data_IF_341806683539
#
_entry.id   IF_341806683539
#
_cell.length_a   1.000
_cell.length_b   1.000
_cell.length_c   1.000
_cell.angle_alpha   90.00
_cell.angle_beta   90.00
_cell.angle_gamma   90.00
#
_symmetry.space_group_name_H-M   'P 1'
#
loop_
_entity.id
_entity.type
_entity.pdbx_description
1 polymer ?
#
# COMPACT_ATOMS: atom_id res chain seq x y z
N UNK A 1 -8.95 -2.44 -10.84
CA UNK A 1 -7.29 -2.90 -10.39
C UNK A 1 -6.76 -3.67 -11.33
N UNK A 2 -7.05 -4.19 -11.87
CA UNK A 2 -6.69 -5.07 -13.24
C UNK A 2 -5.82 -4.62 -14.42
N UNK A 3 -5.80 -3.62 -14.47
CA UNK A 3 -4.86 -2.88 -15.18
C UNK A 3 -3.65 -2.62 -14.67
N UNK A 4 -3.42 -2.20 -14.00
CA UNK A 4 -1.56 -2.43 -12.58
C UNK A 4 -0.93 -3.71 -12.48
N UNK A 5 -2.22 -4.93 -12.51
CA UNK A 5 -1.89 -6.53 -12.15
C UNK A 5 -1.12 -6.83 -13.62
N UNK A 6 -1.71 -6.65 -14.63
CA UNK A 6 -1.69 -7.20 -16.07
C UNK A 6 -0.37 -6.54 -16.43
N UNK A 7 0.24 -5.62 -15.52
CA UNK A 7 1.38 -4.45 -16.05
C UNK A 7 2.52 -4.85 -14.70
N UNK A 8 2.17 -5.56 -14.16
CA UNK A 8 2.94 -5.84 -12.92
C UNK A 8 3.25 -4.22 -11.59
N UNK A 9 2.70 -3.41 -11.88
CA UNK A 9 2.73 -2.59 -11.21
C UNK A 9 2.36 -2.45 -9.45
N UNK A 10 2.69 -1.63 -8.89
CA UNK A 10 2.21 -1.10 -7.40
C UNK A 10 1.30 -0.01 -7.64
N UNK A 11 0.28 0.00 -6.88
CA UNK A 11 -0.86 1.35 -6.54
C UNK A 11 -0.30 2.04 -5.63
N UNK A 12 -0.10 3.48 -5.86
CA UNK A 12 0.28 4.21 -4.92
C UNK A 12 -0.99 5.02 -5.03
N UNK A 13 -1.14 5.41 -3.61
CA UNK A 13 -2.61 5.84 -3.28
C UNK A 13 -2.88 7.17 -1.89
N UNK A 14 -3.71 7.95 -1.90
CA UNK A 14 -4.07 8.51 -0.55
C UNK A 14 -5.83 8.39 0.11
N UNK A 15 -6.01 7.45 -1.06
CA UNK A 15 -7.62 6.66 -1.27
C UNK A 15 -7.47 6.21 0.68
N UNK A 16 -8.09 6.22 1.37
CA UNK A 16 -8.28 5.49 3.12
C UNK A 16 -8.92 4.41 2.81
N UNK A 17 -9.97 3.85 2.07
CA UNK A 17 -10.64 3.12 1.71
C UNK A 17 -10.28 1.96 1.08
N UNK A 18 -8.67 1.83 0.23
CA UNK A 18 -8.32 1.30 -0.19
C UNK A 18 -8.11 -0.27 0.28
N UNK A 19 -7.57 0.08 1.80
CA UNK A 19 -7.51 -1.49 2.71
C UNK A 19 -8.39 -1.99 2.93
N UNK A 20 -9.81 -1.86 2.88
CA UNK A 20 -11.45 -2.00 2.54
C UNK A 20 -11.73 -2.83 1.61
N UNK A 21 -11.06 -2.10 0.35
CA UNK A 21 -11.34 -2.76 -0.85
C UNK A 21 -10.39 -3.89 -0.86
N UNK A 22 -9.61 -3.95 -1.08
CA UNK A 22 -8.76 -5.31 -0.86
C UNK A 22 -9.02 -6.50 -0.53
N UNK A 23 -9.79 -5.85 0.87
CA UNK A 23 -10.18 -7.14 1.96
C UNK A 23 -11.57 -7.53 1.09
N UNK A 24 -12.69 -6.86 0.66
CA UNK A 24 -13.36 -7.04 0.18
C UNK A 24 -13.27 -8.43 -1.34
N UNK A 25 -12.43 -7.61 -1.76
CA UNK A 25 -11.97 -8.69 -3.35
C UNK A 25 -11.15 -9.61 -2.65
N UNK A 26 -10.64 -9.68 -1.90
CA UNK A 26 -9.78 -10.56 -1.10
C UNK A 26 -8.48 -11.09 -1.90
N UNK A 27 -7.62 -9.96 -2.69
CA UNK A 27 -6.91 -9.63 -3.43
C UNK A 27 -5.32 -9.94 -3.19
N UNK A 28 -4.94 -10.67 -3.77
CA UNK A 28 -3.59 -10.68 -3.74
C UNK A 28 -2.40 -10.16 -4.05
N UNK A 29 -2.96 -9.50 -5.48
CA UNK A 29 -1.99 -8.57 -5.88
C UNK A 29 -2.91 -7.40 -6.78
N UNK A 30 -2.85 -6.16 -7.22
CA UNK A 30 -1.28 -5.72 -7.27
C UNK A 30 -1.08 -4.77 -5.61
N UNK A 31 0.13 -5.26 -5.23
CA UNK A 31 0.66 -4.19 -4.05
C UNK A 31 0.30 -2.85 -4.34
N UNK A 32 -0.33 -2.93 -2.81
CA UNK A 32 -0.22 -0.77 -2.56
C UNK A 32 0.54 -0.52 -1.83
N UNK A 33 0.76 0.81 -1.88
CA UNK A 33 1.38 2.09 -1.12
C UNK A 33 0.21 2.84 -0.75
N UNK A 34 -0.27 3.07 0.62
CA UNK A 34 -1.46 3.72 0.70
C UNK A 34 -0.83 4.30 1.37
N UNK A 35 -0.51 6.29 1.35
CA UNK A 35 -0.68 7.37 1.89
C UNK A 35 -1.14 8.21 3.15
N UNK A 36 -0.82 8.17 3.94
CA UNK A 36 -1.84 8.62 5.17
C UNK A 36 -1.48 10.08 5.58
N UNK A 37 -1.58 11.23 5.09
CA UNK A 37 -0.74 12.52 5.55
C UNK A 37 -1.85 13.27 4.49
N UNK A 38 -1.86 14.39 5.14
CA UNK A 38 -2.18 15.83 4.78
C UNK A 38 -1.34 16.56 4.15
N UNK A 39 -0.24 16.55 4.18
CA UNK A 39 0.61 16.98 3.44
C UNK A 39 1.29 16.04 2.38
N UNK A 40 0.82 16.19 1.23
CA UNK A 40 1.12 15.48 -0.11
C UNK A 40 2.76 15.72 -0.69
N UNK A 41 3.01 16.90 -0.63
CA UNK A 41 3.79 17.82 -1.49
C UNK A 41 5.48 16.50 -0.66
N UNK A 42 6.03 16.87 -2.30
CA UNK A 42 7.42 15.82 -2.66
C UNK A 42 7.86 16.19 -1.69
N UNK A 43 8.41 17.54 -0.94
CA UNK A 43 9.55 17.62 0.29
C UNK A 43 8.93 17.48 1.68
N UNK A 44 8.16 16.76 2.03
CA UNK A 44 7.40 16.45 3.25
C UNK A 44 7.44 14.68 3.11
N UNK A 45 7.34 14.30 1.81
CA UNK A 45 7.02 12.20 1.83
C UNK A 45 8.07 11.77 1.19
N UNK A 46 9.10 12.73 0.40
CA UNK A 46 10.45 11.84 -0.48
C UNK A 46 11.10 11.29 0.43
N UNK A 47 11.21 11.48 2.04
CA UNK A 47 12.08 10.94 2.86
C UNK A 47 11.85 9.82 3.08
N UNK A 48 10.13 9.52 3.63
CA UNK A 48 9.54 8.80 4.18
C UNK A 48 9.24 7.59 3.22
N UNK A 49 8.95 8.15 2.30
CA UNK A 49 8.60 7.12 0.87
C UNK A 49 9.51 6.62 0.69
N UNK A 50 10.78 6.70 0.12
CA UNK A 50 12.11 6.16 -0.67
C UNK A 50 12.17 5.19 0.81
N UNK A 51 12.69 5.53 2.28
CA UNK A 51 12.76 4.87 3.13
C UNK A 51 11.82 3.53 3.28
N UNK A 52 10.80 3.47 2.71
CA UNK A 52 9.51 2.73 3.11
C UNK A 52 9.51 1.61 1.67
N UNK A 53 9.80 2.41 0.55
CA UNK A 53 9.74 1.60 -0.18
C UNK A 53 10.93 0.71 -1.20
N UNK A 54 12.61 0.94 -0.14
CA UNK A 54 13.71 -0.03 0.24
C UNK A 54 13.34 -1.03 1.34
N UNK A 55 12.73 -0.53 2.14
CA UNK A 55 12.45 -1.74 3.69
C UNK A 55 11.52 -2.19 3.51
N UNK A 56 10.45 -2.37 2.53
CA UNK A 56 9.56 -3.09 2.74
C UNK A 56 9.46 -3.56 0.85
N UNK A 57 10.27 -3.41 0.23
CA UNK A 57 10.31 -4.47 -1.30
C UNK A 57 10.77 -5.47 -1.69
N UNK A 58 10.46 -6.27 -0.72
CA UNK A 58 9.97 -7.94 -1.00
C UNK A 58 9.03 -8.38 -0.73
N UNK A 59 7.84 -7.12 -0.02
CA UNK A 59 6.67 -7.84 0.61
C UNK A 59 5.63 -6.83 -0.26
N UNK A 60 6.20 -5.92 -0.70
CA UNK A 60 5.67 -5.41 -2.47
C UNK A 60 5.90 -6.09 -3.93
N UNK A 61 6.98 -6.72 -4.13
CA UNK A 61 7.19 -7.83 -4.94
C UNK A 61 6.31 -9.14 -4.56
N UNK A 62 6.33 -9.74 -3.58
CA UNK A 62 4.80 -10.31 -2.82
C UNK A 62 4.10 -10.06 -2.46
N UNK A 63 2.95 -9.30 -2.60
CA UNK A 63 1.66 -8.94 -2.32
C UNK A 63 1.53 -8.30 -0.82
N UNK A 64 1.70 -7.14 -0.94
CA UNK A 64 1.03 -5.83 0.30
C UNK A 64 0.09 -4.84 0.04
N UNK A 65 -0.35 -4.52 1.43
CA UNK A 65 -0.60 -3.18 1.37
C UNK A 65 0.93 -2.60 2.53
N UNK A 66 1.02 -1.64 2.31
CA UNK A 66 2.03 -0.97 3.24
C UNK A 66 1.45 0.65 2.93
N UNK A 67 0.75 0.95 4.88
CA UNK A 67 0.07 2.20 4.49
C UNK A 67 1.48 3.07 5.00
N UNK A 68 1.86 4.69 4.43
CA UNK A 68 2.54 5.57 4.97
C UNK A 68 1.77 6.18 5.90
N UNK A 69 2.27 6.84 6.92
CA UNK A 69 2.55 7.97 7.66
C UNK A 69 3.48 9.08 8.42
N UNK A 70 3.15 10.42 8.60
CA UNK A 70 4.64 10.97 8.93
C UNK A 70 5.12 10.51 9.87
N UNK A 71 5.07 9.69 10.83
CA UNK A 71 5.67 8.78 11.89
C UNK A 71 5.90 7.24 12.08
N UNK A 72 5.36 6.45 11.31
CA UNK A 72 5.80 4.96 11.38
C UNK A 72 5.10 4.55 9.52
N UNK A 73 5.36 3.25 9.34
CA UNK A 73 4.77 2.87 7.96
C UNK A 73 4.35 1.34 8.53
N UNK A 74 3.33 0.75 8.54
CA UNK A 74 2.98 -0.48 8.61
C UNK A 74 2.44 -1.24 7.07
N UNK A 75 2.97 -2.42 7.55
CA UNK A 75 2.49 -3.59 6.73
C UNK A 75 1.62 -4.47 6.51
N UNK A 76 0.80 -5.07 5.65
CA UNK A 76 -0.48 -5.75 5.84
C UNK A 76 -0.05 -6.58 4.54
N UNK A 77 0.72 -8.13 4.61
CA UNK A 77 0.70 -9.46 3.19
C UNK A 77 -1.07 -9.65 2.72
N UNK A 78 -0.75 -9.69 1.88
CA UNK A 78 -2.19 -9.74 1.04
C UNK A 78 -2.00 -11.15 0.67
N UNK A 79 -3.88 -12.13 1.28
CA UNK A 79 -4.71 -10.91 0.87
C UNK A 79 -5.45 -10.75 1.93
N UNK A 80 -5.81 -9.78 2.49
CA UNK A 80 -6.61 -9.15 3.62
C UNK A 80 -7.71 -9.74 3.70
N UNK A 81 -7.66 -10.58 5.10
CA UNK A 81 -8.60 -11.44 5.57
C UNK A 81 -9.65 -10.01 6.79
N UNK A 82 -11.21 -9.59 6.35
CA UNK A 82 -11.34 -9.22 6.83
C UNK A 82 -11.99 -10.62 8.37
N UNK A 83 -11.81 -10.11 9.74
CA UNK A 83 -12.28 -10.82 10.64
C UNK A 83 -13.68 -10.01 10.48
N UNK A 84 -14.83 -10.95 9.79
CA UNK A 84 -15.75 -10.41 10.18
C UNK A 84 -16.35 -11.41 10.61
N UNK A 85 -16.69 -11.48 12.38
CA UNK A 85 -17.60 -12.49 13.02
C UNK A 85 -18.83 -11.54 13.35
#
# INVERSE_FOLDING_TARGET
MEWALDNNYIIFTNDLDFGALLAATQAQFPSVIQVRTQDLFPQSLETILIQSLTRFQSELESGALVTIDLSRSKIRILPIISNDN
#
